data_IF_716864839850
#
_entry.id   IF_716864839850
#
_cell.length_a   1.000
_cell.length_b   1.000
_cell.length_c   1.000
_cell.angle_alpha   90.00
_cell.angle_beta   90.00
_cell.angle_gamma   90.00
#
_symmetry.space_group_name_H-M   'P 1'
#
loop_
_entity.id
_entity.type
_entity.pdbx_description
1 polymer ?
#
# COMPACT_ATOMS: atom_id res chain seq x y z
N UNK A 1 8.31 -26.38 14.62
CA UNK A 1 7.43 -25.89 13.06
C UNK A 1 7.85 -24.43 12.98
N UNK A 2 8.35 -24.06 11.28
CA UNK A 2 9.03 -23.24 11.12
C UNK A 2 8.37 -21.62 11.35
N UNK A 3 8.80 -20.77 12.10
CA UNK A 3 7.75 -19.36 12.43
C UNK A 3 7.99 -18.63 11.62
N UNK A 4 6.10 -18.02 10.95
CA UNK A 4 6.23 -18.01 9.54
C UNK A 4 5.57 -16.15 9.61
N UNK A 5 5.95 -15.54 8.74
CA UNK A 5 5.31 -14.01 8.59
C UNK A 5 5.26 -14.12 7.40
N UNK A 6 3.65 -13.38 7.72
CA UNK A 6 2.55 -12.52 6.24
C UNK A 6 3.25 -11.74 6.19
N UNK A 7 3.94 -11.01 4.64
CA UNK A 7 4.32 -9.63 4.35
C UNK A 7 2.94 -9.84 2.82
N UNK A 8 2.44 -8.23 3.13
CA UNK A 8 1.82 -7.43 2.25
C UNK A 8 2.41 -6.80 1.74
N UNK A 9 1.96 -6.32 0.00
CA UNK A 9 2.70 -5.44 -0.48
C UNK A 9 1.91 -4.16 -0.74
N UNK A 10 2.47 -2.93 -0.98
CA UNK A 10 1.49 -1.57 -1.44
C UNK A 10 0.83 -1.81 -2.31
N UNK A 11 1.07 -0.44 -3.02
CA UNK A 11 0.42 0.49 -4.04
C UNK A 11 2.06 -0.06 -5.07
N UNK A 12 1.86 0.17 -6.13
CA UNK A 12 3.11 0.44 -7.03
C UNK A 12 3.42 -0.88 -7.46
N UNK A 13 3.05 -2.31 -7.57
CA UNK A 13 3.03 -3.50 -8.24
C UNK A 13 2.37 -3.63 -9.83
N UNK A 14 3.02 -4.42 -10.18
CA UNK A 14 2.21 -4.69 -11.45
C UNK A 14 0.45 -5.23 -11.70
N UNK A 15 0.38 -3.83 -12.33
CA UNK A 15 -1.14 -4.29 -12.20
C UNK A 15 -1.73 -5.47 -13.56
N UNK A 16 -0.93 -5.71 -13.91
CA UNK A 16 -1.37 -6.81 -15.02
C UNK A 16 -1.27 -8.48 -14.13
N UNK A 17 -0.57 -8.28 -13.25
CA UNK A 17 -0.03 -9.63 -12.16
C UNK A 17 -1.46 -9.58 -11.38
N UNK A 18 -1.90 -8.59 -11.07
CA UNK A 18 -2.96 -8.21 -10.01
C UNK A 18 -4.60 -8.29 -10.81
N UNK A 19 -4.44 -7.72 -12.10
CA UNK A 19 -5.59 -8.51 -12.29
C UNK A 19 -5.59 -9.75 -13.00
N UNK A 20 -5.22 -10.66 -13.28
CA UNK A 20 -5.21 -11.80 -13.83
C UNK A 20 -5.30 -12.80 -12.38
N UNK A 21 -4.58 -12.34 -11.15
CA UNK A 21 -4.70 -13.11 -10.33
C UNK A 21 -6.05 -12.70 -9.25
N UNK A 22 -6.35 -11.63 -9.11
CA UNK A 22 -8.34 -11.48 -8.73
C UNK A 22 -8.86 -12.06 -9.30
N UNK A 23 -9.18 -12.32 -10.69
CA UNK A 23 -9.56 -13.18 -11.91
C UNK A 23 -9.60 -14.26 -11.33
N UNK A 24 -8.50 -15.15 -10.96
CA UNK A 24 -8.45 -16.17 -10.98
C UNK A 24 -8.99 -16.68 -9.46
N UNK A 25 -8.81 -15.55 -8.26
CA UNK A 25 -9.80 -15.70 -7.20
C UNK A 25 -10.72 -15.90 -7.36
N UNK A 26 -11.32 -14.54 -8.46
CA UNK A 26 -13.16 -14.54 -8.05
C UNK A 26 -13.54 -15.92 -8.81
N UNK A 27 -12.86 -16.39 -9.86
CA UNK A 27 -13.41 -17.74 -10.67
C UNK A 27 -13.25 -19.12 -9.32
N UNK A 28 -12.87 -19.16 -8.59
CA UNK A 28 -12.75 -20.59 -7.52
C UNK A 28 -14.25 -20.14 -6.61
N UNK A 29 -14.93 -21.61 -6.63
CA UNK A 29 -15.97 -21.42 -5.98
C UNK A 29 -15.95 -20.87 -4.54
N UNK A 30 -14.95 -21.36 -4.05
CA UNK A 30 -14.63 -21.37 -2.36
C UNK A 30 -14.60 -20.00 -2.01
N UNK A 31 -14.44 -18.60 -2.75
CA UNK A 31 -14.20 -17.30 -2.64
C UNK A 31 -15.71 -16.50 -2.80
N UNK A 32 -16.61 -17.25 -3.07
CA UNK A 32 -17.68 -17.03 -3.81
C UNK A 32 -18.42 -15.50 -3.34
N UNK A 33 -18.59 -16.86 -1.61
CA UNK A 33 -18.96 -15.67 -0.60
C UNK A 33 -18.19 -14.10 -0.04
N UNK A 34 -16.90 -14.20 0.07
CA UNK A 34 -16.23 -13.14 0.28
C UNK A 34 -16.30 -11.84 -0.95
N UNK A 35 -16.59 -12.52 -2.03
CA UNK A 35 -16.46 -11.73 -3.99
C UNK A 35 -17.94 -10.95 -3.19
N UNK A 36 -19.03 -11.21 -3.22
CA UNK A 36 -20.12 -11.01 -2.88
C UNK A 36 -20.24 -9.90 -2.38
N UNK A 37 -19.66 -10.53 -0.95
CA UNK A 37 -19.20 -9.31 0.23
C UNK A 37 -18.34 -7.92 0.16
N UNK A 38 -17.34 -8.10 -0.56
CA UNK A 38 -16.96 -7.46 -1.31
C UNK A 38 -17.73 -6.55 -2.59
N UNK A 39 -18.09 -7.10 -3.02
CA UNK A 39 -19.18 -5.78 -3.97
C UNK A 39 -19.94 -4.84 -3.79
N UNK A 40 -20.88 -6.01 -2.14
CA UNK A 40 -21.85 -5.65 -1.61
C UNK A 40 -21.25 -3.94 -0.99
N UNK A 41 -19.74 -4.42 0.16
CA UNK A 41 -19.39 -3.01 0.71
C UNK A 41 -19.03 -2.26 -0.53
N UNK A 42 -17.97 -2.29 -1.40
CA UNK A 42 -18.15 -1.07 -2.73
C UNK A 42 -19.57 -0.44 -3.11
N UNK A 43 -20.52 -1.50 -3.42
CA UNK A 43 -21.74 -0.82 -3.22
C UNK A 43 -22.17 0.41 -2.40
N UNK A 44 -22.41 -0.08 -1.65
CA UNK A 44 -22.31 1.01 0.16
C UNK A 44 -21.52 2.17 0.00
N UNK A 45 -20.15 1.91 -0.10
CA UNK A 45 -19.41 2.99 -0.39
C UNK A 45 -19.62 3.95 -1.24
N UNK A 46 -19.76 3.69 -2.69
CA UNK A 46 -20.27 4.11 -3.75
C UNK A 46 -21.53 5.19 -3.40
N UNK A 47 -22.42 4.62 -2.59
CA UNK A 47 -23.68 5.34 -2.05
C UNK A 47 -23.84 5.82 -1.62
N UNK A 48 -22.55 6.13 0.02
CA UNK A 48 -22.12 6.65 0.81
C UNK A 48 -22.08 8.02 0.26
N UNK A 49 -21.13 7.75 -0.92
CA UNK A 49 -19.82 9.26 -1.34
C UNK A 49 -21.27 10.04 -1.84
N UNK A 50 -22.23 9.52 -2.82
CA UNK A 50 -23.08 10.36 -3.46
C UNK A 50 -22.57 10.91 -5.06
N UNK A 51 -23.24 11.35 -5.99
CA UNK A 51 -22.82 11.16 -7.19
C UNK A 51 -22.04 11.98 -7.80
N UNK A 52 -21.72 13.35 -6.43
CA UNK A 52 -20.52 14.75 -6.67
C UNK A 52 -19.41 13.91 -6.73
N UNK A 53 -19.49 13.53 -5.08
CA UNK A 53 -17.86 12.68 -4.87
C UNK A 53 -17.47 12.10 -5.85
N UNK A 54 -18.64 10.69 -6.45
CA UNK A 54 -18.18 9.67 -6.68
C UNK A 54 -17.65 9.70 -8.39
N UNK A 55 -18.45 11.23 -9.28
CA UNK A 55 -18.30 11.46 -10.55
C UNK A 55 -16.85 12.48 -10.47
N UNK A 56 -16.33 13.10 -9.33
CA UNK A 56 -15.30 13.51 -9.22
C UNK A 56 -14.09 12.55 -9.21
N UNK A 57 -13.77 11.86 -8.03
CA UNK A 57 -12.92 10.46 -7.53
C UNK A 57 -12.59 9.21 -8.41
N UNK A 58 -14.15 9.34 -9.25
CA UNK A 58 -14.17 7.68 -10.06
C UNK A 58 -14.86 7.86 -11.01
N UNK A 59 -14.44 8.47 -11.76
CA UNK A 59 -15.24 9.47 -13.52
C UNK A 59 -15.74 8.16 -13.98
N UNK A 60 -15.03 6.38 -14.51
CA UNK A 60 -15.10 5.83 -14.77
C UNK A 60 -16.04 4.69 -14.01
N UNK A 61 -16.37 5.14 -12.47
CA UNK A 61 -17.42 4.06 -11.50
C UNK A 61 -16.06 3.09 -10.98
N UNK A 62 -16.38 2.08 -10.24
CA UNK A 62 -16.17 1.25 -9.49
C UNK A 62 -16.80 -0.18 -9.62
N UNK A 63 -17.16 -0.44 -11.01
CA UNK A 63 -18.06 -1.85 -11.39
C UNK A 63 -17.43 -3.20 -11.35
N UNK A 64 -16.55 -3.29 -10.19
CA UNK A 64 -15.11 -4.22 -9.88
C UNK A 64 -15.76 -5.66 -10.00
N UNK A 65 -17.26 -5.78 -9.46
CA UNK A 65 -17.69 -7.53 -10.39
C UNK A 65 -17.66 -7.58 -11.91
N UNK A 66 -18.22 -6.28 -12.71
CA UNK A 66 -18.21 -6.60 -14.28
C UNK A 66 -17.05 -6.47 -14.79
N UNK A 67 -15.86 -5.80 -13.86
CA UNK A 67 -14.10 -6.06 -14.68
C UNK A 67 -13.75 -7.01 -14.46
N UNK A 68 -14.18 -8.15 -13.64
CA UNK A 68 -13.66 -9.42 -13.37
C UNK A 68 -14.13 -10.48 -14.23
N UNK A 69 -15.67 -9.89 -14.87
CA UNK A 69 -16.50 -10.77 -15.33
C UNK A 69 -15.64 -10.64 -16.71
N UNK A 70 -15.80 -9.29 -17.13
CA UNK A 70 -15.49 -8.75 -19.02
C UNK A 70 -14.21 -8.18 -18.55
N UNK A 71 -13.62 -7.82 -17.88
CA UNK A 71 -11.82 -7.40 -18.41
C UNK A 71 -12.14 -5.52 -17.84
N UNK A 72 -10.85 -5.47 -17.68
CA UNK A 72 -10.36 -3.95 -16.52
C UNK A 72 -10.47 -3.13 -17.83
N UNK A 73 -10.98 -1.98 -18.17
CA UNK A 73 -10.64 -0.78 -18.51
C UNK A 73 -8.96 -0.97 -18.78
N UNK A 74 -8.50 -0.36 -19.71
CA UNK A 74 -6.94 -0.14 -19.56
C UNK A 74 -6.13 0.57 -18.67
N UNK A 75 -6.91 1.65 -18.15
CA UNK A 75 -6.21 2.94 -17.17
C UNK A 75 -6.32 3.28 -16.02
N UNK A 76 -7.51 1.85 -15.36
CA UNK A 76 -8.61 1.58 -14.71
C UNK A 76 -7.51 1.47 -13.10
N UNK A 77 -6.32 0.88 -13.04
CA UNK A 77 -5.10 0.72 -11.95
C UNK A 77 -4.31 2.01 -12.21
N UNK A 78 -4.60 2.97 -12.36
CA UNK A 78 -3.65 4.40 -12.72
C UNK A 78 -4.08 5.11 -11.58
N UNK A 79 -5.83 5.21 -11.40
CA UNK A 79 -6.32 5.28 -10.16
C UNK A 79 -5.99 4.91 -9.14
N UNK A 80 -5.33 5.59 -8.19
CA UNK A 80 -5.23 4.79 -7.00
C UNK A 80 -6.19 4.20 -6.14
N UNK A 81 -7.26 4.95 -5.99
CA UNK A 81 -8.48 4.07 -5.06
C UNK A 81 -8.67 2.96 -6.11
N UNK A 82 -9.18 2.91 -7.57
CA UNK A 82 -9.38 1.56 -7.78
C UNK A 82 -7.62 0.35 -7.46
N UNK A 83 -7.08 1.15 -7.61
CA UNK A 83 -5.90 -0.04 -7.42
C UNK A 83 -5.53 -0.26 -6.19
N UNK A 84 -5.70 0.68 -5.04
CA UNK A 84 -5.62 0.56 -3.35
C UNK A 84 -7.16 -0.88 -3.04
N UNK A 85 -7.62 -0.88 -3.50
CA UNK A 85 -9.46 -1.50 -3.60
C UNK A 85 -9.04 -3.10 -4.04
N UNK A 86 -8.48 -3.10 -5.56
CA UNK A 86 -8.06 -4.82 -5.92
C UNK A 86 -7.01 -5.27 -4.85
N UNK A 87 -5.63 -3.88 -4.56
CA UNK A 87 -4.67 -4.37 -3.57
C UNK A 87 -5.30 -5.22 -2.76
N UNK A 88 -6.35 -4.57 -2.19
CA UNK A 88 -6.70 -5.10 -0.45
C UNK A 88 -7.88 -6.49 -0.65
N UNK A 89 -8.74 -6.15 -1.83
CA UNK A 89 -9.21 -7.47 -1.77
C UNK A 89 -8.43 -8.62 -2.14
N UNK A 90 -7.30 -8.34 -3.11
CA UNK A 90 -6.49 -9.62 -3.43
C UNK A 90 -6.03 -10.26 -2.14
N UNK A 91 -5.14 -9.68 -1.20
CA UNK A 91 -4.72 -9.73 -0.36
C UNK A 91 -5.56 -10.82 0.72
N UNK A 92 -6.90 -9.71 1.43
CA UNK A 92 -7.81 -10.09 1.97
C UNK A 92 -8.14 -11.31 1.91
N UNK A 93 -8.68 -11.76 0.50
CA UNK A 93 -9.09 -12.97 0.18
C UNK A 93 -8.13 -14.25 0.33
N UNK A 94 -6.90 -14.19 0.76
CA UNK A 94 -6.05 -15.19 0.73
C UNK A 94 -6.18 -15.62 2.18
N UNK A 95 -6.76 -14.78 3.47
CA UNK A 95 -7.02 -14.89 4.74
C UNK A 95 -8.16 -15.92 5.68
N UNK A 96 -8.81 -16.05 4.45
CA UNK A 96 -9.88 -16.38 4.79
C UNK A 96 -9.77 -17.79 5.80
N UNK A 97 -10.62 -17.94 6.89
CA UNK A 97 -10.98 -18.91 7.17
C UNK A 97 -10.82 -20.61 6.98
N UNK A 98 -9.45 -21.28 6.74
CA UNK A 98 -10.10 -22.66 5.77
C UNK A 98 -9.79 -24.02 6.71
N UNK A 99 -10.05 -23.75 8.39
CA UNK A 99 -10.36 -24.76 8.97
C UNK A 99 -9.18 -26.03 9.29
N UNK A 100 -7.87 -25.28 8.65
CA UNK A 100 -7.07 -26.64 9.01
C UNK A 100 -5.90 -26.01 8.89
N UNK A 101 -4.91 -26.20 9.51
CA UNK A 101 -4.11 -25.85 10.83
C UNK A 101 -2.53 -25.45 10.12
N UNK A 102 -2.83 -25.06 8.94
CA UNK A 102 -2.13 -23.60 7.85
C UNK A 102 -1.51 -22.89 9.18
N UNK A 103 -2.54 -21.85 9.67
CA UNK A 103 -2.51 -21.21 10.80
C UNK A 103 -1.58 -20.99 11.89
N UNK A 104 -0.99 -22.19 11.90
CA UNK A 104 -0.24 -22.40 13.09
C UNK A 104 1.17 -21.56 13.00
N UNK A 105 1.39 -22.04 12.02
CA UNK A 105 2.99 -21.55 12.34
C UNK A 105 3.03 -19.95 11.59
N UNK A 106 2.57 -19.58 11.46
CA UNK A 106 1.75 -17.75 10.86
C UNK A 106 2.22 -17.43 12.79
N UNK A 107 3.08 -16.69 12.81
CA UNK A 107 3.03 -15.92 13.86
C UNK A 107 3.57 -13.99 14.12
N UNK A 108 3.73 -13.85 12.74
CA UNK A 108 3.64 -12.01 12.61
C UNK A 108 2.77 -11.76 11.20
N UNK A 109 2.86 -10.51 10.79
CA UNK A 109 2.31 -9.67 9.85
C UNK A 109 3.18 -8.46 9.99
N UNK A 110 3.20 -8.05 8.59
CA UNK A 110 3.82 -6.67 8.26
C UNK A 110 3.52 -6.82 6.91
N UNK A 111 2.76 -4.96 6.53
CA UNK A 111 2.64 -4.62 5.54
C UNK A 111 2.87 -3.63 4.85
N UNK A 112 3.41 -3.42 3.51
CA UNK A 112 4.07 -1.99 3.34
C UNK A 112 2.90 -1.01 3.02
N UNK A 113 2.82 0.35 3.27
CA UNK A 113 2.04 1.37 3.11
C UNK A 113 0.26 0.57 3.01
N UNK A 114 -0.70 0.37 2.27
CA UNK A 114 -1.77 -0.11 1.90
C UNK A 114 -2.13 -1.72 2.68
N UNK A 115 -0.96 -2.19 2.44
CA UNK A 115 -1.14 -3.60 2.58
C UNK A 115 -1.03 -3.80 4.35
N UNK A 116 -0.36 -2.97 4.98
CA UNK A 116 -0.66 -2.29 6.86
C UNK A 116 -2.22 -2.92 6.88
N UNK A 117 -3.06 -2.46 5.94
CA UNK A 117 -4.63 -3.19 6.61
C UNK A 117 -4.74 -4.46 6.51
N UNK A 118 -4.42 -4.92 5.70
CA UNK A 118 -4.27 -6.68 5.53
C UNK A 118 -3.53 -7.44 6.65
N UNK A 119 -2.55 -6.72 6.85
CA UNK A 119 -1.90 -7.50 8.02
C UNK A 119 -2.30 -7.09 9.26
N UNK A 120 -3.20 -6.06 9.39
CA UNK A 120 -4.36 -5.79 10.62
C UNK A 120 -5.03 -7.06 10.38
N UNK A 121 -6.05 -7.21 9.43
CA UNK A 121 -7.06 -8.34 9.54
C UNK A 121 -6.33 -9.69 9.97
N UNK A 122 -5.08 -10.25 9.00
CA UNK A 122 -4.24 -11.30 9.45
C UNK A 122 -4.07 -11.62 11.04
N UNK A 123 -3.47 -10.36 11.50
CA UNK A 123 -3.11 -10.30 13.02
C UNK A 123 -4.44 -10.69 13.90
N UNK A 124 -5.89 -10.09 13.44
CA UNK A 124 -7.06 -10.46 13.90
C UNK A 124 -7.52 -11.81 13.79
N UNK A 125 -7.12 -12.48 13.07
CA UNK A 125 -7.57 -13.55 13.06
C UNK A 125 -9.41 -14.47 13.10
N UNK A 126 -9.75 -13.69 12.59
CA UNK A 126 -11.18 -14.57 12.71
C UNK A 126 -11.05 -15.56 12.30
N UNK A 127 -11.70 -16.21 13.78
CA UNK A 127 -12.01 -17.57 13.22
C UNK A 127 -13.59 -18.40 12.45
N UNK A 128 -13.99 -17.31 12.59
CA UNK A 128 -15.53 -17.80 11.96
C UNK A 128 -15.60 -17.09 10.36
N UNK A 129 -16.22 -18.36 9.35
CA UNK A 129 -16.17 -17.57 8.09
C UNK A 129 -17.35 -15.85 8.20
N UNK A 130 -18.55 -15.71 9.22
CA UNK A 130 -19.32 -14.77 9.27
C UNK A 130 -18.32 -14.04 9.86
N UNK A 131 -17.52 -13.58 10.92
CA UNK A 131 -16.57 -12.75 11.43
C UNK A 131 -15.87 -12.12 10.62
N UNK A 132 -14.91 -13.63 9.70
CA UNK A 132 -14.19 -12.75 8.98
C UNK A 132 -14.63 -11.86 7.66
N UNK A 133 -16.08 -12.39 7.16
CA UNK A 133 -16.80 -11.61 5.93
C UNK A 133 -17.21 -10.06 6.63
N UNK A 134 -18.41 -9.82 7.60
CA UNK A 134 -17.87 -8.47 8.29
C UNK A 134 -16.50 -8.03 8.43
N UNK A 135 -15.19 -8.48 9.12
CA UNK A 135 -14.24 -7.70 9.13
C UNK A 135 -13.80 -7.23 7.64
N UNK A 136 -13.92 -8.40 6.93
CA UNK A 136 -13.23 -7.93 5.37
C UNK A 136 -14.45 -6.62 5.11
N UNK A 137 -15.30 -6.80 5.09
CA UNK A 137 -16.39 -5.90 4.71
C UNK A 137 -15.88 -4.14 5.03
N UNK A 138 -15.97 -4.08 6.43
CA UNK A 138 -15.21 -2.78 7.23
C UNK A 138 -13.80 -2.59 7.19
N UNK A 139 -13.17 -3.38 6.80
CA UNK A 139 -11.73 -2.99 6.65
C UNK A 139 -11.76 -2.74 4.66
N UNK A 140 -12.58 -3.53 4.21
CA UNK A 140 -12.17 -2.34 2.81
C UNK A 140 -12.90 -1.28 2.68
N UNK A 141 -14.05 -1.05 3.20
CA UNK A 141 -15.20 0.72 3.73
C UNK A 141 -13.77 1.84 3.89
N UNK A 142 -12.84 0.95 5.20
CA UNK A 142 -11.38 1.99 5.48
C UNK A 142 -10.74 2.12 4.60
N UNK A 143 -10.17 0.97 4.26
CA UNK A 143 -9.11 1.57 2.65
C UNK A 143 -10.10 2.01 1.54
N UNK A 144 -11.33 2.11 1.23
CA UNK A 144 -11.74 2.42 0.44
C UNK A 144 -12.18 4.17 0.51
N UNK A 145 -12.45 4.69 1.57
CA UNK A 145 -12.54 5.81 2.27
C UNK A 145 -11.24 6.87 2.28
N UNK A 146 -10.26 5.91 3.17
CA UNK A 146 -8.98 6.25 3.50
C UNK A 146 -7.92 6.68 1.84
N UNK A 147 -8.41 6.05 0.43
CA UNK A 147 -8.08 6.42 -0.77
C UNK A 147 -9.08 7.64 -1.39
N UNK A 148 -10.24 7.55 -1.22
CA UNK A 148 -11.08 8.52 -1.43
C UNK A 148 -11.07 9.73 -0.70
N UNK A 149 -10.67 9.90 0.48
CA UNK A 149 -10.66 11.01 1.10
C UNK A 149 -8.90 11.70 0.77
N UNK A 150 -8.03 10.51 0.61
CA UNK A 150 -6.60 10.86 0.12
C UNK A 150 -6.83 11.92 -1.08
N UNK A 151 -7.50 11.70 -1.98
CA UNK A 151 -7.59 12.00 -3.42
C UNK A 151 -8.17 13.12 -3.68
N UNK A 152 -9.37 13.72 -2.57
CA UNK A 152 -9.92 15.44 -2.00
C UNK A 152 -9.51 16.04 -1.61
N UNK A 153 -8.16 15.52 -0.48
CA UNK A 153 -7.11 16.01 0.15
C UNK A 153 -6.00 16.63 -0.71
N UNK A 154 -5.49 15.79 -1.65
CA UNK A 154 -4.45 15.70 -2.50
C UNK A 154 -4.61 17.02 -3.44
N UNK A 155 -5.58 17.65 -3.76
CA UNK A 155 -6.22 18.86 -4.51
C UNK A 155 -5.84 18.47 -6.25
N UNK A 156 -6.53 19.59 -6.85
CA UNK A 156 -5.59 19.24 -8.15
C UNK A 156 -4.24 19.23 -8.64
N UNK A 157 -3.50 18.11 -8.73
CA UNK A 157 -2.02 18.19 -8.64
C UNK A 157 -2.05 18.65 -10.49
N UNK A 158 -2.80 19.62 -11.03
CA UNK A 158 -2.03 19.93 -12.13
C UNK A 158 -0.79 20.40 -11.92
N UNK A 159 -0.19 19.47 -13.03
CA UNK A 159 1.44 19.71 -13.43
C UNK A 159 1.40 20.95 -14.30
N UNK A 160 2.51 21.46 -14.44
CA UNK A 160 3.23 22.24 -15.31
C UNK A 160 3.22 21.96 -16.63
N UNK A 161 2.49 22.13 -18.01
CA UNK A 161 2.67 21.22 -19.03
C UNK A 161 4.07 21.34 -19.57
N UNK A 162 4.64 23.25 -19.46
CA UNK A 162 5.52 23.27 -19.68
C UNK A 162 6.74 21.68 -19.26
N UNK A 163 6.35 21.88 -18.15
CA UNK A 163 7.54 20.67 -16.99
C UNK A 163 7.52 19.07 -17.73
N UNK A 164 6.15 19.03 -17.89
CA UNK A 164 5.53 17.57 -18.32
C UNK A 164 6.30 17.15 -19.63
N UNK A 165 5.90 18.19 -20.56
CA UNK A 165 6.50 18.15 -21.95
C UNK A 165 8.07 18.16 -21.64
N UNK A 166 9.06 18.76 -21.04
CA UNK A 166 10.05 18.75 -20.98
C UNK A 166 11.09 17.45 -20.92
N UNK A 167 10.18 17.38 -19.68
CA UNK A 167 10.22 15.88 -18.74
C UNK A 167 9.95 14.32 -20.05
N UNK A 168 8.87 14.37 -20.62
CA UNK A 168 8.37 13.34 -21.12
C UNK A 168 9.43 13.44 -22.37
N UNK A 169 10.07 14.35 -22.89
CA UNK A 169 10.67 14.04 -24.16
C UNK A 169 12.56 13.38 -23.71
N UNK A 170 12.66 13.45 -22.58
CA UNK A 170 14.06 12.92 -21.49
C UNK A 170 13.48 11.73 -21.06
N UNK A 171 12.35 10.57 -20.72
CA UNK A 171 11.98 9.93 -20.13
C UNK A 171 11.73 9.08 -21.26
N UNK A 172 12.20 8.47 -21.68
CA UNK A 172 12.48 6.99 -22.72
C UNK A 172 11.26 5.94 -22.31
N UNK A 173 10.99 5.51 -20.77
CA UNK A 173 10.23 4.53 -20.65
C UNK A 173 8.34 5.49 -20.30
N UNK A 174 8.26 6.68 -20.88
CA UNK A 174 6.74 7.16 -20.82
C UNK A 174 6.15 7.56 -19.86
N UNK A 175 6.55 7.24 -18.68
CA UNK A 175 6.01 7.37 -17.08
C UNK A 175 5.43 8.35 -17.50
N UNK A 176 3.96 8.90 -16.97
CA UNK A 176 3.59 10.41 -16.92
C UNK A 176 3.56 11.05 -15.34
N UNK A 177 4.27 11.84 -15.48
CA UNK A 177 4.29 12.63 -13.92
C UNK A 177 3.35 12.33 -13.08
N UNK A 178 3.79 12.39 -11.81
CA UNK A 178 2.65 12.11 -10.70
C UNK A 178 2.94 13.14 -9.51
N UNK A 179 2.37 12.61 -8.69
CA UNK A 179 2.62 13.33 -6.89
C UNK A 179 3.52 11.98 -5.91
N UNK A 180 4.13 11.43 -6.89
CA UNK A 180 5.15 10.21 -5.99
C UNK A 180 6.67 9.73 -6.97
N UNK A 181 8.06 9.82 -6.65
CA UNK A 181 8.96 9.59 -7.76
C UNK A 181 9.97 8.56 -6.64
N UNK A 182 10.12 7.72 -7.43
CA UNK A 182 10.69 6.63 -6.55
C UNK A 182 12.36 6.95 -7.25
N UNK A 183 13.65 7.12 -6.18
CA UNK A 183 14.75 7.63 -6.72
C UNK A 183 15.40 5.98 -6.39
N UNK A 184 16.49 5.84 -6.83
CA UNK A 184 17.41 4.48 -6.89
C UNK A 184 18.81 5.24 -7.03
N UNK A 185 19.45 4.81 -6.17
CA UNK A 185 21.25 5.17 -6.31
C UNK A 185 21.90 5.73 -5.51
N UNK A 186 20.92 6.74 -5.07
CA UNK A 186 21.23 8.33 -4.03
C UNK A 186 20.93 7.67 -2.81
N UNK A 187 22.24 8.69 -1.72
CA UNK A 187 22.31 8.14 -0.37
C UNK A 187 21.51 8.48 0.39
N UNK A 188 20.51 8.24 1.34
CA UNK A 188 19.64 9.21 2.18
C UNK A 188 20.28 10.24 2.85
N UNK A 189 21.31 10.38 3.02
CA UNK A 189 22.25 11.76 3.55
C UNK A 189 21.93 12.55 2.34
N UNK A 190 23.17 12.48 1.20
CA UNK A 190 22.79 12.90 -0.15
C UNK A 190 21.32 13.64 -0.41
N UNK A 191 20.34 13.15 -0.33
CA UNK A 191 18.77 13.14 -0.49
C UNK A 191 18.02 13.98 0.34
N UNK A 192 18.57 14.07 1.70
CA UNK A 192 18.56 14.94 2.64
C UNK A 192 18.44 16.33 2.91
N UNK A 193 20.12 16.23 2.23
CA UNK A 193 20.92 17.61 1.52
C UNK A 193 20.25 18.17 0.19
N UNK A 194 19.86 17.46 -0.50
CA UNK A 194 19.39 18.33 -2.04
C UNK A 194 17.64 18.90 -1.38
N UNK A 195 16.98 17.69 -1.08
CA UNK A 195 15.71 17.91 -0.42
C UNK A 195 15.57 19.58 0.46
N UNK A 196 16.78 19.81 1.58
CA UNK A 196 16.80 20.77 2.27
C UNK A 196 16.73 21.92 1.98
N UNK A 197 18.06 22.20 0.40
CA UNK A 197 18.22 23.16 -0.05
C UNK A 197 17.04 23.76 -1.21
N UNK A 198 16.19 22.48 -1.78
CA UNK A 198 15.13 22.96 -2.09
C UNK A 198 14.19 23.41 -1.27
N UNK A 199 13.78 22.96 -0.74
CA UNK A 199 12.83 23.49 0.52
C UNK A 199 12.89 24.53 0.89
N UNK A 200 14.24 25.53 1.20
CA UNK A 200 14.37 26.47 1.71
C UNK A 200 13.93 27.56 0.43
N UNK A 201 13.08 27.13 -0.60
CA UNK A 201 13.45 28.06 -1.62
C UNK A 201 11.91 28.50 -1.88
N UNK A 202 10.95 27.81 -0.71
CA UNK A 202 9.50 28.10 -0.20
C UNK A 202 8.87 27.06 -1.20
N UNK A 203 9.69 25.46 -1.68
CA UNK A 203 8.84 24.93 -2.41
C UNK A 203 8.65 23.52 -1.40
N UNK A 204 8.40 22.40 -1.55
CA UNK A 204 7.96 21.67 -0.66
C UNK A 204 8.04 20.04 -1.33
N UNK A 205 8.62 19.47 -1.12
CA UNK A 205 9.24 17.53 -1.36
C UNK A 205 9.48 16.93 -0.53
N UNK A 206 8.67 16.17 0.08
CA UNK A 206 9.08 15.01 1.27
C UNK A 206 9.39 14.04 0.92
N UNK A 207 10.51 13.26 1.59
CA UNK A 207 10.51 11.75 1.86
C UNK A 207 9.61 11.04 2.15
N UNK A 208 8.94 10.03 1.58
CA UNK A 208 7.67 9.26 1.98
C UNK A 208 7.86 7.89 2.05
N UNK A 209 8.96 7.36 2.07
CA UNK A 209 9.56 6.07 1.68
C UNK A 209 11.00 5.76 1.87
N UNK A 210 11.73 5.39 3.03
CA UNK A 210 12.81 4.69 2.92
C UNK A 210 12.84 3.44 2.51
N UNK A 211 13.00 2.47 1.35
CA UNK A 211 12.19 1.26 1.35
C UNK A 211 13.81 0.46 1.20
N UNK A 212 14.93 0.72 1.00
CA UNK A 212 16.24 -0.18 0.84
C UNK A 212 17.41 1.60 1.34
N UNK A 213 18.40 0.77 2.02
CA UNK A 213 19.26 1.49 1.38
C UNK A 213 19.57 2.54 0.26
N UNK A 214 19.01 2.21 -0.60
CA UNK A 214 19.35 2.68 -1.93
C UNK A 214 18.07 3.19 -2.70
N UNK A 215 16.61 2.70 -2.36
CA UNK A 215 15.45 3.12 -3.02
C UNK A 215 14.61 3.93 -1.96
N UNK A 216 14.44 5.01 -2.44
CA UNK A 216 13.99 6.59 -1.44
C UNK A 216 12.60 6.55 -2.79
N UNK A 217 11.13 7.01 -1.87
CA UNK A 217 10.40 7.87 -2.89
C UNK A 217 10.03 9.16 -1.74
N UNK A 218 10.19 10.14 -3.30
CA UNK A 218 9.30 11.43 -2.43
C UNK A 218 7.99 11.24 -3.06
N UNK A 219 7.48 12.46 -2.30
CA UNK A 219 6.05 13.12 -2.88
C UNK A 219 5.70 14.44 -2.35
N UNK A 220 5.01 14.94 -3.14
CA UNK A 220 4.97 16.28 -3.88
C UNK A 220 3.82 16.47 -4.80
N UNK A 221 3.24 17.88 -4.82
CA UNK A 221 2.71 18.42 -5.86
C UNK A 221 3.79 17.74 -7.14
N UNK A 222 3.17 17.80 -8.18
CA UNK A 222 3.83 17.31 -9.51
C UNK A 222 4.97 18.33 -10.42
N UNK A 223 4.40 19.45 -9.99
CA UNK A 223 5.43 20.50 -10.57
C UNK A 223 6.47 20.30 -9.53
N UNK A 224 6.58 20.50 -8.19
CA UNK A 224 7.56 20.79 -7.55
C UNK A 224 8.28 19.38 -7.36
N UNK A 225 7.80 18.32 -7.62
CA UNK A 225 8.68 16.64 -8.06
C UNK A 225 9.24 17.28 -9.28
N UNK A 226 8.95 17.90 -10.20
CA UNK A 226 9.47 17.94 -11.61
C UNK A 226 10.80 19.25 -11.35
N UNK A 227 10.67 20.25 -10.59
CA UNK A 227 11.20 20.94 -10.74
C UNK A 227 12.33 20.48 -9.63
N UNK A 228 12.38 19.70 -8.91
CA UNK A 228 12.95 19.18 -7.91
C UNK A 228 14.06 18.24 -8.97
N UNK A 229 13.29 17.48 -9.75
CA UNK A 229 14.24 16.77 -10.81
C UNK A 229 15.03 17.62 -11.86
N UNK A 230 14.64 18.34 -12.24
CA UNK A 230 15.36 19.31 -13.06
C UNK A 230 16.71 20.06 -12.37
N UNK A 231 15.86 20.40 -11.48
CA UNK A 231 16.86 21.51 -10.63
C UNK A 231 18.55 20.50 -9.96
N UNK A 232 18.36 18.89 -9.76
CA UNK A 232 19.23 18.26 -9.51
C UNK A 232 19.45 17.16 -10.60
N UNK A 233 18.97 17.52 -12.03
CA UNK A 233 19.73 16.16 -13.14
C UNK A 233 21.08 16.42 -13.60
N UNK A 234 21.76 16.86 -13.46
CA UNK A 234 23.12 16.92 -13.48
C UNK A 234 23.77 16.05 -12.24
N UNK A 235 23.51 16.28 -11.53
CA UNK A 235 24.04 15.15 -10.19
C UNK A 235 23.09 13.98 -10.19
N UNK A 236 22.28 13.83 -10.38
CA UNK A 236 21.55 12.63 -10.80
C UNK A 236 21.85 11.84 -12.31
N UNK A 237 22.61 12.73 -13.00
CA UNK A 237 23.51 11.81 -14.21
C UNK A 237 24.99 11.26 -13.92
N UNK A 238 25.41 12.44 -12.92
CA UNK A 238 26.73 12.19 -12.60
C UNK A 238 27.08 11.07 -11.81
N UNK A 239 25.80 10.64 -10.44
CA UNK A 239 25.88 9.81 -9.77
C UNK A 239 25.21 8.40 -10.13
N UNK A 240 24.68 8.30 -11.02
CA UNK A 240 23.78 7.05 -12.15
C UNK A 240 22.45 7.15 -10.87
N UNK A 241 22.18 7.90 -10.65
CA UNK A 241 20.65 7.92 -9.90
C UNK A 241 19.23 7.64 -10.61
N UNK A 242 18.57 6.70 -10.57
CA UNK A 242 17.73 6.34 -11.15
C UNK A 242 16.07 7.32 -10.59
N UNK A 243 15.81 8.09 -11.77
CA UNK A 243 14.56 8.64 -11.12
C UNK A 243 13.41 8.18 -11.59
N UNK A 244 12.22 7.82 -11.39
CA UNK A 244 11.20 7.56 -11.90
C UNK A 244 9.56 7.53 -11.38
N UNK A 245 8.50 8.47 -11.99
CA UNK A 245 7.15 8.88 -11.48
C UNK A 245 6.34 6.86 -11.00
N UNK A 246 6.02 7.34 -9.94
CA UNK A 246 5.14 6.11 -9.68
C UNK A 246 3.60 5.99 -10.19
N UNK A 247 3.14 5.42 -10.86
CA UNK A 247 1.64 5.09 -11.02
C UNK A 247 0.68 5.94 -9.68
N UNK A 248 0.60 7.14 -9.16
CA UNK A 248 0.31 7.03 -7.87
C UNK A 248 -0.69 8.40 -8.31
N UNK A 249 -1.89 8.76 -7.78
CA UNK A 249 -2.72 9.56 -8.31
C UNK A 249 -2.88 10.67 -6.61
N UNK A 250 -2.31 9.96 -6.00
CA UNK A 250 -2.54 10.43 -4.47
C UNK A 250 -1.00 10.28 -3.76
N UNK A 251 -0.11 11.67 -2.97
CA UNK A 251 0.96 12.06 -2.18
C UNK A 251 1.06 11.10 -1.13
N UNK A 252 1.16 9.83 -0.88
CA UNK A 252 0.96 9.16 0.32
C UNK A 252 2.17 9.48 0.87
N UNK A 253 2.25 9.08 2.55
CA UNK A 253 3.13 8.95 3.37
C UNK A 253 3.46 10.63 3.39
N UNK A 254 2.59 11.46 3.28
CA UNK A 254 3.21 13.26 3.30
C UNK A 254 2.05 13.57 4.28
N UNK A 255 2.49 14.45 4.98
CA UNK A 255 1.77 15.75 5.91
C UNK A 255 0.41 16.15 5.54
N UNK A 256 0.89 16.38 4.06
CA UNK A 256 -0.26 16.98 3.62
C UNK A 256 -1.16 16.73 3.60
N UNK A 257 -1.40 15.18 3.88
CA UNK A 257 -2.88 14.41 3.84
C UNK A 257 -3.14 14.12 5.13
N UNK A 258 -2.50 14.79 6.29
CA UNK A 258 -3.12 15.07 7.46
C UNK A 258 -4.66 15.42 7.37
N UNK A 259 -5.18 16.25 7.09
CA UNK A 259 -7.11 16.40 7.04
C UNK A 259 -7.55 14.81 6.22
N UNK A 260 -7.06 14.24 5.45
CA UNK A 260 -7.67 13.43 4.80
C UNK A 260 -7.94 12.33 6.12
N UNK A 261 -6.80 12.36 6.82
CA UNK A 261 -7.11 11.52 8.11
C UNK A 261 -8.01 11.64 9.05
N UNK A 262 -8.32 12.84 9.11
CA UNK A 262 -9.58 13.33 9.77
C UNK A 262 -10.81 13.03 9.48
N UNK A 263 -10.50 13.95 8.04
CA UNK A 263 -12.19 13.06 7.66
C UNK A 263 -12.46 11.36 7.41
N UNK A 264 -11.61 10.25 7.28
CA UNK A 264 -11.82 9.30 7.93
C UNK A 264 -12.61 9.11 8.74
N UNK A 265 -12.25 10.11 10.15
CA UNK A 265 -12.74 9.44 11.38
C UNK A 265 -13.96 9.51 11.75
N UNK A 266 -14.32 10.64 10.60
CA UNK A 266 -15.66 11.27 10.34
C UNK A 266 -16.61 10.05 9.93
N UNK A 267 -16.40 9.36 9.16
CA UNK A 267 -16.90 8.15 8.06
C UNK A 267 -16.72 6.97 9.16
N UNK A 268 -16.19 6.79 10.37
CA UNK A 268 -15.87 5.38 10.88
C UNK A 268 -17.22 4.79 11.23
N UNK A 269 -18.62 5.98 11.49
CA UNK A 269 -19.78 5.43 11.66
C UNK A 269 -20.78 4.48 10.45
N UNK A 270 -20.05 5.24 9.52
CA UNK A 270 -20.58 4.63 8.19
C UNK A 270 -19.28 2.82 7.92
N UNK A 271 -18.11 3.23 8.19
CA UNK A 271 -17.03 2.07 8.57
C UNK A 271 -17.42 1.17 9.14
N UNK A 272 -18.42 1.19 9.90
CA UNK A 272 -18.85 -0.25 11.02
C UNK A 272 -17.09 -0.49 12.06
N UNK A 273 -17.78 -1.12 12.95
CA UNK A 273 -16.76 -1.68 13.72
C UNK A 273 -15.71 -1.88 13.16
N UNK A 274 -14.35 -1.63 14.09
CA UNK A 274 -13.20 -2.11 13.83
C UNK A 274 -12.45 -2.52 14.94
N UNK A 275 -12.17 -3.83 14.81
CA UNK A 275 -11.64 -4.13 16.35
C UNK A 275 -10.20 -3.83 17.09
N UNK A 276 -10.46 -3.42 18.59
CA UNK A 276 -8.96 -2.59 19.01
C UNK A 276 -7.56 -3.24 18.77
N UNK A 277 -6.26 -2.96 19.34
CA UNK A 277 -4.77 -3.49 19.01
C UNK A 277 -5.13 -4.55 20.25
N UNK A 278 -6.22 -4.52 21.18
CA UNK A 278 -6.00 -5.93 22.41
C UNK A 278 -6.96 -7.35 21.39
N UNK A 279 -6.88 -6.94 20.33
CA UNK A 279 -8.11 -8.33 19.47
C UNK A 279 -6.55 -8.45 18.77
N UNK A 280 -5.95 -8.16 18.22
CA UNK A 280 -4.81 -8.83 17.61
C UNK A 280 -4.14 -9.73 18.53
N UNK A 281 -4.08 -11.42 18.25
CA UNK A 281 -4.13 -12.27 18.18
C UNK A 281 -2.43 -13.11 18.25
N UNK A 282 -2.02 -12.08 16.82
CA UNK A 282 -0.33 -11.90 16.66
C UNK A 282 0.34 -10.54 16.85
N UNK A 283 1.12 -10.37 16.40
CA UNK A 283 2.36 -8.94 16.59
C UNK A 283 1.71 -8.66 14.76
N UNK A 284 1.49 -7.34 14.98
CA UNK A 284 1.45 -6.76 13.22
C UNK A 284 2.48 -5.36 13.60
N UNK A 285 3.63 -5.50 13.15
CA UNK A 285 4.33 -4.47 13.11
C UNK A 285 4.43 -3.06 12.58
N UNK A 286 4.88 -2.07 12.73
CA UNK A 286 4.17 -1.00 12.33
C UNK A 286 5.47 -1.00 11.38
N UNK A 287 5.34 0.22 10.52
CA UNK A 287 6.17 0.80 9.00
C UNK A 287 7.09 2.29 9.82
N UNK A 288 6.14 3.01 10.16
CA UNK A 288 7.28 4.37 10.27
C UNK A 288 8.44 4.28 11.35
N UNK A 289 7.95 3.04 12.30
CA UNK A 289 8.78 2.71 13.57
C UNK A 289 8.93 1.34 13.70
N UNK A 290 10.11 0.98 14.79
CA UNK A 290 10.06 -0.58 14.86
C UNK A 290 9.56 -0.58 15.93
N UNK A 291 8.07 -1.00 16.04
CA UNK A 291 7.46 -1.15 17.08
C UNK A 291 5.94 -2.04 16.85
N UNK A 292 5.25 -2.90 17.53
CA UNK A 292 4.58 -3.90 17.58
C UNK A 292 3.04 -3.07 17.85
N UNK A 293 2.04 -3.06 16.80
CA UNK A 293 0.84 -2.41 16.97
C UNK A 293 -0.30 -3.53 18.07
N UNK A 294 -0.22 -4.35 18.58
CA UNK A 294 -0.89 -4.23 19.82
C UNK A 294 -0.43 -3.79 20.78
N UNK A 295 0.62 -2.60 21.30
CA UNK A 295 1.25 -1.65 22.32
C UNK A 295 0.51 -0.12 21.64
N UNK A 296 -0.27 -0.45 20.78
CA UNK A 296 -0.83 1.03 20.22
C UNK A 296 -2.24 1.10 20.94
N UNK A 297 -2.74 1.97 20.36
CA UNK A 297 -4.15 2.83 21.35
C UNK A 297 -5.40 2.60 20.48
N UNK A 298 -4.89 2.65 18.91
CA UNK A 298 -6.15 2.48 18.29
C UNK A 298 -5.20 2.03 16.60
N UNK A 299 -6.30 1.03 16.28
CA UNK A 299 -5.51 0.60 14.69
C UNK A 299 -5.98 1.00 13.29
N UNK A 300 -7.07 1.98 13.63
CA UNK A 300 -7.53 3.10 12.38
C UNK A 300 -6.45 4.06 12.74
N UNK A 301 -5.92 4.72 13.59
CA UNK A 301 -5.19 5.62 13.35
C UNK A 301 -3.71 5.00 13.39
N UNK A 302 -3.68 3.86 13.55
CA UNK A 302 -2.09 3.51 13.13
C UNK A 302 -2.00 3.20 11.53
N UNK A 303 -3.67 2.66 11.01
CA UNK A 303 -3.67 2.43 9.89
C UNK A 303 -3.40 4.00 8.92
N UNK A 304 -4.23 4.94 9.25
CA UNK A 304 -4.17 5.92 8.59
C UNK A 304 -3.17 6.87 8.87
N UNK A 305 -2.30 7.14 10.08
CA UNK A 305 -1.48 7.54 10.27
C UNK A 305 -0.13 7.20 9.37
N UNK A 306 0.10 5.80 9.59
CA UNK A 306 1.18 5.17 8.64
C UNK A 306 0.87 5.25 7.02
N UNK A 307 -0.42 4.89 6.70
CA UNK A 307 -0.74 5.03 4.97
C UNK A 307 -0.72 6.00 4.53
N UNK A 308 -1.29 7.77 4.90
CA UNK A 308 -1.38 8.45 4.65
C UNK A 308 -0.32 9.36 5.10
N UNK A 309 -0.13 9.66 6.00
CA UNK A 309 0.62 11.06 6.65
C UNK A 309 1.80 10.52 6.98
N UNK A 310 2.14 9.75 7.60
CA UNK A 310 3.98 9.07 8.21
C UNK A 310 4.84 8.39 6.76
N UNK A 311 6.17 8.60 6.89
CA UNK A 311 6.86 8.36 6.09
C UNK A 311 7.40 6.67 6.26
N UNK A 312 7.29 5.61 5.95
CA UNK A 312 7.88 4.06 5.85
C UNK A 312 9.19 4.53 6.19
N UNK A 313 9.60 3.66 6.68
CA UNK A 313 11.00 3.27 7.25
C UNK A 313 11.68 1.67 7.29
N UNK A 314 11.35 1.09 6.01
CA UNK A 314 10.87 -0.15 5.40
C UNK A 314 12.11 -1.03 5.93
N UNK A 315 13.59 -0.60 6.01
CA UNK A 315 14.37 -1.38 6.44
C UNK A 315 14.51 -1.61 7.89
N UNK A 316 14.27 -0.37 8.73
CA UNK A 316 14.14 -0.38 10.40
C UNK A 316 12.77 -1.25 10.86
N UNK A 317 11.89 -1.44 10.20
CA UNK A 317 10.36 -1.99 10.70
C UNK A 317 10.75 -3.53 9.70
N UNK A 318 11.44 -4.07 8.81
CA UNK A 318 11.33 -5.90 8.42
C UNK A 318 12.64 -6.20 9.06
N UNK A 319 13.75 -5.74 9.76
CA UNK A 319 14.41 -5.71 10.58
C UNK A 319 13.85 -6.08 12.21
N UNK A 320 13.19 -5.31 12.44
CA UNK A 320 12.93 -5.79 13.92
C UNK A 320 11.63 -6.75 13.67
N UNK A 321 10.77 -6.98 12.96
CA UNK A 321 9.54 -7.58 12.56
C UNK A 321 10.28 -9.23 12.37
N UNK A 322 11.37 -9.10 12.14
CA UNK A 322 12.41 -10.65 11.49
C UNK A 322 12.72 -10.83 12.85
N UNK A 323 13.63 -9.73 13.80
CA UNK A 323 14.31 -9.82 14.70
C UNK A 323 13.38 -10.77 15.94
N UNK A 324 12.66 -9.70 16.53
CA UNK A 324 11.29 -9.84 17.44
C UNK A 324 10.53 -10.95 16.95
N UNK A 325 10.06 -11.39 16.18
CA UNK A 325 9.24 -12.22 16.29
C UNK A 325 9.96 -13.99 16.08
N UNK A 326 11.53 -13.82 16.13
CA UNK A 326 12.24 -14.82 15.22
C UNK A 326 12.31 -15.80 13.97
N UNK A 327 11.84 -14.98 12.58
CA UNK A 327 11.45 -15.44 11.68
C UNK A 327 12.65 -16.21 10.56
N UNK A 328 11.21 -17.36 10.93
CA UNK A 328 12.39 -17.96 9.95
C UNK A 328 11.88 -18.17 8.08
N UNK A 329 10.82 -17.88 7.63
CA UNK A 329 9.77 -17.43 6.63
C UNK A 329 9.51 -16.56 6.87
N UNK A 330 9.27 -16.16 5.31
CA UNK A 330 8.42 -14.90 4.86
C UNK A 330 7.32 -15.61 3.94
N UNK A 331 6.16 -15.37 3.98
CA UNK A 331 4.90 -15.61 2.92
C UNK A 331 4.46 -14.34 2.44
N UNK A 332 4.79 -14.25 1.09
CA UNK A 332 4.92 -12.90 0.33
C UNK A 332 3.18 -13.29 -0.38
N UNK A 333 2.77 -12.08 0.11
CA UNK A 333 0.77 -12.64 -0.13
C UNK A 333 0.37 -11.94 -1.29
N UNK A 334 1.55 -10.80 -2.06
CA UNK A 334 1.14 -10.31 -2.96
C UNK A 334 0.71 -9.07 -3.11
N UNK A 335 -0.02 -8.60 -4.43
CA UNK A 335 0.34 -9.23 -5.77
C UNK A 335 1.85 -8.82 -6.01
N UNK A 336 1.94 -7.69 -6.02
CA UNK A 336 3.22 -7.47 -6.17
C UNK A 336 4.60 -8.17 -5.78
N UNK A 337 5.89 -7.97 -6.30
CA UNK A 337 7.31 -8.19 -5.92
C UNK A 337 7.88 -6.81 -4.91
N UNK A 338 7.08 -6.20 -5.00
CA UNK A 338 7.60 -5.15 -3.95
C UNK A 338 8.43 -4.72 -2.58
N UNK A 339 7.23 -5.31 -1.85
CA UNK A 339 7.39 -5.72 -0.49
C UNK A 339 8.73 -6.77 -0.40
N UNK A 340 8.26 -7.64 -1.06
CA UNK A 340 9.06 -8.69 -0.47
C UNK A 340 11.21 -8.13 -1.03
N UNK A 341 10.81 -7.56 -2.78
CA UNK A 341 11.93 -7.49 -3.09
C UNK A 341 12.92 -6.55 -1.84
N UNK A 342 12.23 -5.38 -1.55
CA UNK A 342 12.95 -4.43 -0.22
C UNK A 342 12.90 -4.94 0.96
N UNK A 343 12.26 -5.78 1.18
CA UNK A 343 12.76 -7.14 2.37
C UNK A 343 13.73 -7.39 1.90
N UNK A 344 14.18 -8.57 1.22
CA UNK A 344 15.53 -9.43 1.04
C UNK A 344 16.21 -8.55 0.93
N UNK A 345 16.28 -6.95 0.76
CA UNK A 345 17.54 -6.04 0.34
C UNK A 345 17.88 -5.85 1.54
N UNK A 346 17.29 -4.86 2.42
CA UNK A 346 17.34 -4.73 3.32
C UNK A 346 17.76 -5.96 4.60
N UNK A 347 17.25 -6.85 4.55
CA UNK A 347 17.80 -8.13 4.98
C UNK A 347 18.87 -8.96 5.44
N UNK A 348 19.12 -8.91 3.76
CA UNK A 348 20.82 -9.35 3.53
C UNK A 348 21.96 -8.07 3.93
N UNK A 349 21.48 -7.07 3.71
CA UNK A 349 22.54 -5.92 4.82
C UNK A 349 22.85 -6.47 6.14
N UNK A 350 21.90 -7.18 6.92
CA UNK A 350 21.79 -7.20 8.18
C UNK A 350 21.97 -8.55 8.65
N UNK A 351 22.50 -9.28 7.55
CA UNK A 351 23.42 -10.93 7.79
C UNK A 351 21.90 -11.57 7.96
N UNK A 352 20.68 -11.39 8.17
CA UNK A 352 19.67 -12.38 7.87
C UNK A 352 18.81 -12.63 6.66
N UNK A 353 18.72 -14.14 6.43
CA UNK A 353 17.90 -14.87 5.30
C UNK A 353 16.85 -15.70 5.78
N UNK A 354 15.55 -15.45 5.76
CA UNK A 354 14.65 -16.02 5.76
C UNK A 354 14.32 -16.57 4.89
N UNK A 355 13.36 -17.89 4.46
CA UNK A 355 13.18 -18.26 3.28
C UNK A 355 11.79 -17.41 2.91
N UNK A 356 11.89 -17.49 2.18
CA UNK A 356 10.48 -16.61 1.39
C UNK A 356 10.12 -17.49 0.20
N UNK A 357 8.39 -17.44 0.28
CA UNK A 357 7.63 -18.50 -0.26
C UNK A 357 6.61 -17.33 -0.84
N UNK A 358 5.67 -17.65 -2.21
CA UNK A 358 4.93 -17.39 -2.08
C UNK A 358 3.55 -17.70 -1.44
N UNK A 359 2.53 -16.81 -1.23
CA UNK A 359 1.11 -17.28 -1.05
C UNK A 359 0.20 -19.01 -1.28
N UNK A 360 0.75 -18.77 -2.68
CA UNK A 360 0.36 -20.13 -3.69
C UNK A 360 0.85 -20.94 -3.13
N UNK A 361 2.15 -21.08 -3.16
CA UNK A 361 3.22 -22.30 -2.62
C UNK A 361 3.08 -22.47 -1.12
N UNK A 362 2.80 -21.53 -0.24
CA UNK A 362 2.16 -21.85 1.21
C UNK A 362 1.24 -23.20 1.41
N UNK A 363 0.18 -22.19 0.53
CA UNK A 363 -1.45 -22.82 1.09
C UNK A 363 -1.44 -23.68 0.14
N UNK A 364 -0.52 -24.56 -1.12
CA UNK A 364 -0.37 -26.01 -1.65
C UNK A 364 0.09 -26.72 -0.40
N UNK A 365 1.31 -26.66 0.18
CA UNK A 365 1.72 -27.54 1.40
C UNK A 365 0.79 -27.45 2.42
N UNK A 366 -0.26 -26.74 2.65
CA UNK A 366 -0.69 -26.59 3.70
C UNK A 366 -2.13 -27.74 3.39
N UNK A 367 -2.26 -28.06 2.36
CA UNK A 367 -3.40 -29.08 2.02
C UNK A 367 -3.44 -30.46 2.06
#
# INVERSE_FOLDING_TARGET
MMRTLLLFDGLGGNNDTLVSALRELHARPENLAYFHGVFAALDDVLDYLGADVRDEVLPAGLPLRRWLESGFPPDALRNSIVAGVCVHAHQVCHLQPTGRGANEAVVAALGHSIGLQAAIVAGLRPRRVDEFLALAASSLKLVALSLVRGHQSAGGTGANPELVSRYLERDSRGRTPGPMASLTGMSRHDLHGAMRRYNESGRSVSLSLVNSPTVQVLSGSTTDLLDFYFANEVVFEQSRVTWSFLSNTIPFHSSHLAPAALRVRDDLAFIGPVPGPESLAMPVYATDAPRDLRRSTDLVDEFLNQVLVRPIEWEAAAAHAIGDAGIERVVDCGPGPGARRFTRECLRANGSNPRFESIEQFSRRAR
#
